data_IF_707395702759
#
_entry.id   IF_707395702759
#
_cell.length_a   1.000
_cell.length_b   1.000
_cell.length_c   1.000
_cell.angle_alpha   90.00
_cell.angle_beta   90.00
_cell.angle_gamma   90.00
#
_symmetry.space_group_name_H-M   'P 1'
#
loop_
_entity.id
_entity.type
_entity.pdbx_description
1 polymer ?
#
# COMPACT_ATOMS: atom_id res chain seq x y z
N UNK A 1 -41.82 -27.69 -9.04
CA UNK A 1 -41.44 -26.37 -10.36
C UNK A 1 -41.57 -25.18 -9.82
N UNK A 2 -41.87 -24.41 -8.83
CA UNK A 2 -41.74 -23.09 -8.70
C UNK A 2 -40.39 -22.21 -8.32
N UNK A 3 -39.60 -22.85 -7.59
CA UNK A 3 -38.74 -22.41 -7.05
C UNK A 3 -37.85 -21.78 -8.04
N UNK A 4 -37.46 -22.94 -9.95
CA UNK A 4 -36.94 -22.36 -10.63
C UNK A 4 -37.63 -21.56 -11.33
N UNK A 5 -38.59 -20.76 -11.37
CA UNK A 5 -39.05 -19.99 -12.16
C UNK A 5 -38.87 -18.92 -11.01
N UNK A 6 -38.66 -18.38 -9.71
CA UNK A 6 -38.31 -17.65 -8.88
C UNK A 6 -36.89 -17.27 -9.13
N UNK A 7 -35.77 -18.23 -8.92
CA UNK A 7 -34.58 -18.06 -9.13
C UNK A 7 -33.94 -17.39 -10.41
N UNK A 8 -34.64 -17.34 -11.98
CA UNK A 8 -34.59 -17.21 -12.91
C UNK A 8 -34.97 -15.74 -13.15
N UNK A 9 -36.44 -15.22 -12.49
CA UNK A 9 -36.63 -13.57 -12.06
C UNK A 9 -35.99 -12.53 -11.44
N UNK A 10 -35.37 -13.50 -10.70
CA UNK A 10 -34.60 -13.32 -9.56
C UNK A 10 -32.81 -12.61 -10.33
N UNK A 11 -32.17 -13.25 -11.00
CA UNK A 11 -31.43 -13.98 -11.81
C UNK A 11 -31.40 -12.58 -13.59
N UNK A 12 -32.91 -12.38 -13.78
CA UNK A 12 -32.91 -11.58 -15.01
C UNK A 12 -33.30 -10.15 -14.05
N UNK A 13 -33.97 -9.78 -13.36
CA UNK A 13 -33.97 -8.34 -12.37
C UNK A 13 -32.60 -7.77 -12.13
N UNK A 14 -31.79 -8.94 -11.23
CA UNK A 14 -29.68 -8.27 -11.45
C UNK A 14 -29.48 -7.76 -12.40
N UNK A 15 -29.38 -8.74 -13.39
CA UNK A 15 -29.19 -8.60 -14.95
C UNK A 15 -29.66 -7.44 -15.49
N UNK A 16 -30.88 -6.75 -15.09
CA UNK A 16 -31.49 -5.68 -15.66
C UNK A 16 -30.80 -4.48 -14.63
N UNK A 17 -30.44 -4.69 -13.62
CA UNK A 17 -29.75 -3.62 -12.46
C UNK A 17 -28.14 -3.68 -12.87
N UNK A 18 -27.68 -4.65 -13.04
CA UNK A 18 -26.44 -5.01 -13.76
C UNK A 18 -25.81 -3.71 -15.05
N UNK A 19 -26.87 -3.99 -16.39
CA UNK A 19 -27.34 -3.62 -17.17
C UNK A 19 -27.43 -2.01 -16.84
N UNK A 20 -28.17 -1.39 -16.05
CA UNK A 20 -28.74 -0.22 -16.07
C UNK A 20 -27.46 0.21 -14.97
N UNK A 21 -26.64 -0.19 -14.25
CA UNK A 21 -25.48 0.11 -13.33
C UNK A 21 -24.23 0.80 -14.30
N UNK A 22 -24.23 -0.12 -15.40
CA UNK A 22 -23.54 -0.53 -17.23
C UNK A 22 -23.82 1.31 -18.12
N UNK A 23 -24.83 1.43 -18.15
CA UNK A 23 -25.52 1.88 -18.99
C UNK A 23 -25.78 3.79 -18.56
N UNK A 24 -25.50 3.59 -16.92
CA UNK A 24 -26.16 4.60 -16.70
C UNK A 24 -24.52 6.12 -16.60
N UNK A 25 -23.90 5.65 -16.97
CA UNK A 25 -22.44 6.17 -17.37
C UNK A 25 -21.49 7.08 -16.05
N UNK A 26 -21.90 6.29 -14.87
CA UNK A 26 -21.35 6.51 -13.66
C UNK A 26 -20.02 6.90 -13.95
N UNK A 27 -19.73 8.21 -14.01
CA UNK A 27 -18.00 8.04 -14.13
C UNK A 27 -17.48 7.84 -12.42
N UNK A 28 -16.97 6.76 -13.03
CA UNK A 28 -15.86 5.99 -11.92
C UNK A 28 -14.49 7.18 -11.47
N UNK A 29 -13.97 6.63 -10.40
CA UNK A 29 -12.49 7.52 -10.41
C UNK A 29 -11.64 6.40 -11.35
N UNK A 30 -10.40 7.54 -11.86
CA UNK A 30 -9.43 7.04 -12.28
C UNK A 30 -8.32 7.06 -11.61
N UNK A 31 -7.88 5.90 -11.48
CA UNK A 31 -6.69 5.81 -10.57
C UNK A 31 -5.51 6.10 -10.55
N UNK A 32 -5.34 6.99 -12.13
CA UNK A 32 -4.33 7.87 -12.65
C UNK A 32 -4.42 9.13 -11.58
N UNK A 33 -5.75 9.67 -11.40
CA UNK A 33 -6.02 10.96 -11.14
C UNK A 33 -5.56 10.39 -9.37
N UNK A 34 -6.46 9.40 -9.24
CA UNK A 34 -6.32 8.76 -7.36
C UNK A 34 -4.79 8.77 -6.98
N UNK A 35 -3.99 8.05 -7.79
CA UNK A 35 -2.32 8.09 -7.34
C UNK A 35 -1.65 9.96 -7.67
N UNK A 36 -2.21 10.57 -8.77
CA UNK A 36 -1.52 11.65 -8.65
C UNK A 36 -1.87 12.60 -7.74
N UNK A 37 -3.08 12.44 -7.56
CA UNK A 37 -3.57 13.15 -5.80
C UNK A 37 -3.63 13.34 -4.92
N UNK A 38 -2.81 11.39 -4.38
CA UNK A 38 -1.92 11.01 -3.64
C UNK A 38 -0.65 12.00 -3.33
N UNK A 39 0.15 11.88 -4.44
CA UNK A 39 1.02 11.74 -4.77
C UNK A 39 1.48 13.67 -5.04
N UNK A 40 0.75 14.64 -5.38
CA UNK A 40 0.86 16.00 -4.93
C UNK A 40 0.45 16.75 -4.12
N UNK A 41 -0.67 15.49 -3.55
CA UNK A 41 -1.15 16.09 -1.69
C UNK A 41 0.18 15.97 -0.96
N UNK A 42 0.71 14.54 -0.86
CA UNK A 42 1.64 14.16 -0.05
C UNK A 42 3.15 15.49 -0.05
N UNK A 43 3.29 15.75 -1.68
CA UNK A 43 4.76 16.52 -1.56
C UNK A 43 4.08 18.03 -1.51
N UNK A 44 2.99 18.28 -2.06
CA UNK A 44 2.50 20.11 -1.84
C UNK A 44 2.54 20.34 -0.46
N UNK A 45 2.28 19.59 0.63
CA UNK A 45 2.05 19.82 2.46
C UNK A 45 3.27 19.58 3.05
N UNK A 46 4.33 18.81 2.26
CA UNK A 46 5.67 18.70 2.90
C UNK A 46 6.37 19.58 2.36
N UNK A 47 6.23 20.35 1.25
CA UNK A 47 7.29 21.26 0.44
C UNK A 47 6.51 22.76 1.04
N UNK A 48 5.08 22.93 1.19
CA UNK A 48 4.96 24.20 1.49
C UNK A 48 4.99 24.63 3.03
N UNK A 49 5.99 26.13 3.26
CA UNK A 49 6.08 26.55 4.28
C UNK A 49 4.76 26.42 5.28
N UNK A 50 4.78 25.84 6.05
CA UNK A 50 2.95 26.08 7.18
C UNK A 50 3.39 26.85 8.20
N UNK A 51 2.18 27.81 8.84
CA UNK A 51 2.40 28.40 10.00
C UNK A 51 3.00 27.77 10.85
N UNK A 52 2.79 26.28 11.31
CA UNK A 52 3.59 25.83 12.46
C UNK A 52 5.11 24.61 12.05
N UNK A 53 5.48 25.52 10.92
CA UNK A 53 6.65 24.52 10.33
C UNK A 53 8.04 25.78 10.98
N UNK A 54 8.75 25.90 11.14
CA UNK A 54 10.31 26.27 11.25
C UNK A 54 10.78 26.70 9.73
N UNK A 55 10.51 28.34 9.51
CA UNK A 55 11.23 28.68 8.28
C UNK A 55 12.41 28.77 8.08
N UNK A 56 12.63 28.09 6.64
CA UNK A 56 14.54 27.83 6.26
C UNK A 56 15.18 26.94 6.93
N UNK A 57 14.48 25.92 7.72
CA UNK A 57 15.32 24.65 8.36
C UNK A 57 16.20 23.70 7.70
N UNK A 58 15.77 23.66 6.07
CA UNK A 58 16.64 23.26 5.21
C UNK A 58 16.17 23.62 3.75
N UNK A 59 17.20 23.37 3.13
CA UNK A 59 16.98 24.01 1.98
C UNK A 59 16.10 22.64 0.62
N UNK A 60 14.65 23.50 0.70
CA UNK A 60 13.45 22.64 -0.55
C UNK A 60 13.96 22.71 -2.01
N UNK A 61 14.54 23.29 -2.54
CA UNK A 61 15.35 23.13 -3.74
C UNK A 61 15.07 21.84 -4.21
N UNK A 62 15.65 21.04 -3.91
CA UNK A 62 16.10 19.62 -4.47
C UNK A 62 14.77 18.64 -4.45
N UNK A 63 13.89 19.04 -2.80
CA UNK A 63 12.71 18.49 -3.18
C UNK A 63 11.68 18.97 -4.23
N UNK A 64 11.66 20.34 -4.35
CA UNK A 64 11.09 20.96 -5.49
C UNK A 64 10.95 19.86 -7.19
N UNK A 65 12.38 20.16 -7.27
CA UNK A 65 12.87 19.49 -8.48
C UNK A 65 12.52 17.93 -8.39
N UNK A 66 12.77 17.52 -7.57
CA UNK A 66 12.45 15.90 -7.50
C UNK A 66 10.67 15.99 -7.51
N UNK A 67 10.11 16.62 -7.09
CA UNK A 67 8.70 16.35 -7.10
C UNK A 67 8.26 16.71 -8.78
N UNK A 68 8.58 17.61 -9.06
CA UNK A 68 8.20 18.38 -10.69
C UNK A 68 8.82 17.18 -11.44
N UNK A 69 10.11 16.40 -10.83
CA UNK A 69 10.39 16.07 -12.30
C UNK A 69 9.64 14.34 -12.27
N UNK A 70 9.23 13.51 -11.02
CA UNK A 70 8.44 12.97 -11.00
C UNK A 70 6.58 12.69 -11.66
N UNK A 71 6.63 14.20 -11.44
CA UNK A 71 4.99 14.88 -12.08
C UNK A 71 5.37 14.64 -13.53
N UNK A 72 6.51 15.45 -14.27
CA UNK A 72 6.62 14.86 -15.50
C UNK A 72 6.40 13.61 -16.23
N UNK A 73 7.18 13.25 -15.34
CA UNK A 73 7.36 11.58 -15.71
C UNK A 73 6.51 10.91 -15.75
N UNK A 74 5.24 11.27 -14.91
CA UNK A 74 3.85 10.26 -14.49
C UNK A 74 2.74 10.70 -15.79
N UNK A 75 3.04 12.25 -15.98
CA UNK A 75 2.17 12.99 -16.84
C UNK A 75 2.21 12.51 -18.35
N UNK A 76 3.54 12.24 -18.92
CA UNK A 76 4.20 12.27 -20.44
C UNK A 76 3.55 10.49 -20.27
N UNK A 77 4.11 9.70 -19.36
CA UNK A 77 3.57 8.31 -19.61
C UNK A 77 1.84 8.52 -19.70
N UNK A 78 1.31 9.12 -18.91
CA UNK A 78 -0.42 9.05 -19.24
C UNK A 78 -0.67 9.07 -20.38
N UNK A 79 0.02 10.68 -20.85
CA UNK A 79 -0.45 10.73 -22.57
C UNK A 79 -0.13 9.89 -23.13
N UNK A 80 0.58 9.03 -23.54
CA UNK A 80 1.31 8.18 -23.89
C UNK A 80 0.41 7.28 -24.32
N UNK A 81 0.50 6.78 -22.96
CA UNK A 81 -0.60 5.04 -23.28
C UNK A 81 -2.29 5.41 -23.09
N UNK A 82 -2.76 6.73 -23.04
CA UNK A 82 -4.18 7.24 -22.66
C UNK A 82 -4.64 6.26 -24.46
N UNK A 83 -4.05 6.12 -25.41
CA UNK A 83 -4.53 6.32 -26.67
C UNK A 83 -5.07 4.62 -26.91
N UNK A 84 -5.11 3.55 -26.66
CA UNK A 84 -5.05 2.14 -26.65
C UNK A 84 -6.49 1.78 -26.07
N UNK A 85 -7.42 2.05 -26.27
CA UNK A 85 -8.59 1.34 -25.80
C UNK A 85 -9.42 0.73 -26.41
N UNK A 86 -9.22 -0.88 -27.28
CA UNK A 86 -10.12 -1.05 -28.16
C UNK A 86 -10.82 -2.06 -27.58
N UNK A 87 -12.49 -1.38 -28.07
CA UNK A 87 -13.51 -2.09 -27.15
C UNK A 87 -13.25 -3.29 -27.62
N UNK A 88 -13.25 -4.41 -26.52
CA UNK A 88 -13.59 -5.81 -26.86
C UNK A 88 -14.39 -6.28 -25.27
N UNK A 89 -15.07 -7.26 -25.76
CA UNK A 89 -16.11 -8.22 -25.07
C UNK A 89 -15.30 -8.84 -23.59
N UNK A 90 -15.97 -8.26 -22.58
CA UNK A 90 -15.67 -8.24 -21.14
C UNK A 90 -16.24 -10.05 -20.95
N UNK A 91 -14.82 -11.28 -21.07
CA UNK A 91 -14.84 -12.41 -20.72
C UNK A 91 -16.08 -12.71 -19.18
N UNK A 92 -17.07 -13.70 -18.75
CA UNK A 92 -17.62 -13.91 -17.68
C UNK A 92 -16.60 -14.39 -16.47
N UNK A 93 -17.29 -13.39 -15.19
CA UNK A 93 -16.46 -13.67 -14.15
C UNK A 93 -16.40 -14.43 -13.75
N UNK A 94 -15.10 -15.65 -14.18
CA UNK A 94 -15.14 -17.04 -13.00
C UNK A 94 -15.46 -16.70 -11.62
N UNK A 95 -15.66 -17.00 -10.72
CA UNK A 95 -16.17 -17.01 -9.34
C UNK A 95 -15.29 -17.87 -8.79
N UNK A 96 -14.45 -17.31 -7.86
CA UNK A 96 -13.74 -18.04 -7.28
C UNK A 96 -13.67 -18.25 -5.66
N UNK A 97 -14.19 -19.46 -5.57
CA UNK A 97 -14.93 -19.95 -4.27
C UNK A 97 -13.82 -21.29 -3.62
N UNK A 98 -12.61 -21.53 -3.89
CA UNK A 98 -11.83 -22.46 -3.28
C UNK A 98 -11.92 -22.99 -1.74
N UNK A 99 -12.59 -23.78 -1.83
CA UNK A 99 -13.14 -24.26 0.13
C UNK A 99 -11.21 -24.91 0.19
N UNK A 100 -10.71 -25.62 -0.66
CA UNK A 100 -9.36 -26.33 -0.53
C UNK A 100 -7.97 -24.97 -0.50
N UNK A 101 -8.21 -23.81 -1.06
CA UNK A 101 -7.15 -22.94 -1.41
C UNK A 101 -7.80 -21.96 0.46
N UNK A 102 -8.79 -22.05 0.60
CA UNK A 102 -8.98 -21.27 1.94
C UNK A 102 -8.45 -21.99 2.63
N UNK A 103 -8.74 -23.32 3.58
CA UNK A 103 -8.22 -24.12 3.92
C UNK A 103 -6.45 -24.34 4.00
N UNK A 104 -6.04 -24.49 2.60
CA UNK A 104 -4.22 -24.35 2.38
C UNK A 104 -3.60 -22.88 3.23
N UNK A 105 -4.25 -21.60 2.60
CA UNK A 105 -4.03 -20.49 2.83
C UNK A 105 -4.17 -20.39 4.77
N UNK A 106 -5.00 -20.86 5.22
CA UNK A 106 -5.27 -20.90 6.98
C UNK A 106 -4.53 -21.88 7.79
N UNK A 107 -4.08 -23.12 6.74
CA UNK A 107 -3.15 -23.38 7.42
C UNK A 107 -1.90 -23.04 7.25
N UNK A 108 -1.28 -22.84 6.35
CA UNK A 108 0.14 -21.86 6.50
C UNK A 108 -0.35 -20.73 7.21
N UNK A 109 -1.06 -19.69 7.39
CA UNK A 109 -1.40 -18.86 7.92
C UNK A 109 -0.97 -19.10 9.79
N UNK A 110 -1.56 -20.12 10.42
CA UNK A 110 -1.59 -20.79 11.44
C UNK A 110 -0.64 -21.91 11.77
N UNK A 111 0.19 -22.36 10.62
CA UNK A 111 1.76 -22.82 11.08
C UNK A 111 2.56 -21.23 11.58
N UNK A 112 2.35 -20.52 10.62
CA UNK A 112 3.61 -19.80 10.70
C UNK A 112 3.18 -18.55 11.70
N UNK A 113 1.86 -18.48 12.58
CA UNK A 113 1.67 -17.98 13.74
C UNK A 113 1.92 -18.79 14.91
N UNK A 114 1.69 -20.31 14.44
CA UNK A 114 2.19 -20.90 15.84
C UNK A 114 3.88 -20.78 16.23
N UNK A 115 4.22 -21.14 14.84
CA UNK A 115 6.29 -21.51 14.97
C UNK A 115 6.64 -19.75 15.82
N UNK A 116 6.39 -19.13 14.72
CA UNK A 116 6.33 -17.82 15.57
C UNK A 116 6.49 -17.32 17.45
N UNK A 117 5.24 -17.78 17.48
CA UNK A 117 4.79 -17.59 18.85
C UNK A 117 5.69 -18.67 19.37
N UNK A 118 5.98 -19.96 19.16
CA UNK A 118 6.74 -21.05 19.50
C UNK A 118 8.53 -20.41 20.08
N UNK A 119 8.74 -19.98 18.81
CA UNK A 119 10.02 -19.71 18.66
C UNK A 119 10.26 -17.88 19.27
N UNK A 120 9.53 -17.47 19.57
CA UNK A 120 9.85 -16.11 20.23
C UNK A 120 9.54 -16.32 21.99
N UNK A 121 9.11 -17.42 21.82
CA UNK A 121 8.34 -17.44 24.12
C UNK A 121 7.39 -16.74 24.23
N UNK A 122 6.97 -16.25 23.04
CA UNK A 122 6.00 -15.47 23.36
C UNK A 122 4.55 -14.91 22.46
N UNK A 123 3.86 -14.32 22.53
CA UNK A 123 3.00 -13.51 21.25
C UNK A 123 3.89 -11.60 21.27
N UNK A 124 4.33 -11.92 19.81
CA UNK A 124 5.46 -11.50 19.44
C UNK A 124 4.62 -9.58 19.91
N UNK A 125 3.61 -9.24 20.06
CA UNK A 125 3.13 -7.97 20.12
C UNK A 125 3.07 -7.20 21.52
N UNK A 126 3.29 -8.11 22.70
CA UNK A 126 3.95 -7.84 24.17
C UNK A 126 5.15 -7.54 23.94
N UNK A 127 6.27 -8.56 23.64
CA UNK A 127 7.51 -8.42 23.15
C UNK A 127 8.46 -7.65 23.35
N UNK A 128 7.98 -6.00 23.21
CA UNK A 128 8.97 -4.51 22.97
C UNK A 128 9.42 -5.05 21.74
N UNK A 129 10.81 -4.56 21.90
CA UNK A 129 11.94 -5.06 21.31
C UNK A 129 12.43 -6.47 20.59
N UNK A 130 12.16 -7.42 21.67
CA UNK A 130 12.52 -8.90 21.26
C UNK A 130 11.83 -8.88 20.39
N UNK A 131 10.96 -8.60 20.03
CA UNK A 131 9.71 -9.15 18.29
C UNK A 131 10.36 -9.00 17.09
N UNK A 132 11.79 -8.38 17.50
CA UNK A 132 12.42 -8.45 16.32
C UNK A 132 13.23 -9.40 15.13
N UNK A 133 13.28 -10.33 16.69
CA UNK A 133 14.32 -11.67 16.27
C UNK A 133 13.64 -12.45 15.49
N UNK A 134 12.39 -11.96 15.07
CA UNK A 134 11.21 -13.12 13.90
C UNK A 134 11.89 -12.99 12.57
N UNK A 135 11.53 -14.15 11.88
CA UNK A 135 11.88 -14.80 10.89
C UNK A 135 11.27 -13.64 9.89
N UNK A 136 11.34 -12.83 9.05
CA UNK A 136 11.34 -12.37 8.01
C UNK A 136 10.21 -13.20 6.79
N UNK A 137 10.62 -14.14 6.49
CA UNK A 137 9.80 -15.14 5.75
C UNK A 137 8.70 -15.83 6.35
N UNK A 138 8.70 -16.38 7.54
CA UNK A 138 7.19 -16.39 8.39
C UNK A 138 6.43 -15.31 8.60
N UNK A 139 6.74 -13.99 8.67
CA UNK A 139 5.88 -12.49 8.57
C UNK A 139 5.24 -12.33 7.16
N UNK A 140 5.96 -12.88 5.95
CA UNK A 140 5.92 -12.57 4.58
C UNK A 140 4.47 -14.15 4.29
N UNK A 141 5.00 -15.10 4.59
CA UNK A 141 3.89 -15.90 4.27
C UNK A 141 2.86 -15.73 4.84
N UNK A 142 2.37 -15.52 6.42
CA UNK A 142 1.35 -14.64 6.75
C UNK A 142 0.28 -14.15 6.06
N UNK A 143 0.79 -13.58 5.21
CA UNK A 143 0.19 -12.16 4.35
C UNK A 143 -0.77 -13.08 3.18
N UNK A 144 -0.39 -14.29 2.63
CA UNK A 144 -0.67 -15.59 1.45
C UNK A 144 -2.35 -15.31 1.86
N UNK A 145 -2.44 -15.57 3.50
CA UNK A 145 -4.10 -15.86 3.98
C UNK A 145 -4.75 -14.48 3.35
N UNK A 146 -4.15 -13.33 4.07
CA UNK A 146 -4.60 -11.94 3.83
C UNK A 146 -5.07 -11.79 2.48
N UNK A 147 -4.05 -12.14 1.45
CA UNK A 147 -4.37 -12.36 -0.13
C UNK A 147 -5.34 -12.59 -0.94
N UNK A 148 -5.43 -13.97 -0.11
CA UNK A 148 -6.56 -14.98 -0.34
C UNK A 148 -7.96 -14.46 0.17
N UNK A 149 -7.80 -14.07 1.27
CA UNK A 149 -9.16 -13.20 2.00
C UNK A 149 -9.74 -12.29 0.83
N UNK A 150 -8.97 -11.18 0.31
CA UNK A 150 -9.19 -10.15 -0.63
C UNK A 150 -9.05 -10.52 -1.76
N UNK A 151 -8.99 -11.41 -2.54
CA UNK A 151 -9.43 -12.07 -3.56
C UNK A 151 -11.05 -13.01 -3.50
N UNK A 152 -10.95 -13.44 -2.61
CA UNK A 152 -12.32 -14.06 -2.06
C UNK A 152 -13.33 -12.94 -1.21
N UNK A 153 -13.41 -11.81 -1.05
CA UNK A 153 -13.77 -10.36 -0.83
C UNK A 153 -14.37 -10.15 -2.17
N UNK A 154 -13.54 -9.59 -2.99
CA UNK A 154 -13.74 -8.88 -4.00
C UNK A 154 -14.56 -10.21 -5.17
N UNK A 155 -14.23 -11.35 -5.05
CA UNK A 155 -15.45 -12.12 -5.87
C UNK A 155 -16.54 -12.30 -4.87
N UNK A 156 -16.99 -12.10 -4.04
CA UNK A 156 -18.27 -12.26 -2.94
C UNK A 156 -19.14 -10.90 -3.51
N UNK A 157 -17.95 -9.48 -3.26
CA UNK A 157 -18.73 -8.48 -3.43
C UNK A 157 -19.25 -8.03 -5.30
N UNK A 158 -17.86 -8.71 -6.19
CA UNK A 158 -18.80 -8.76 -7.93
C UNK A 158 -20.17 -9.77 -7.78
N UNK A 159 -20.26 -10.95 -6.79
CA UNK A 159 -21.27 -11.68 -6.66
C UNK A 159 -22.62 -11.38 -5.81
N UNK A 160 -22.35 -9.99 -5.20
CA UNK A 160 -23.58 -9.86 -4.17
C UNK A 160 -23.98 -10.50 -3.14
N UNK A 161 -22.83 -11.29 -2.96
CA UNK A 161 -22.79 -12.07 -1.64
C UNK A 161 -22.42 -11.56 -0.16
N UNK A 162 -23.12 -11.81 1.00
CA UNK A 162 -22.54 -11.70 2.44
C UNK A 162 -21.66 -11.81 2.81
N UNK A 163 -20.84 -10.88 3.23
CA UNK A 163 -18.74 -11.34 3.39
C UNK A 163 -19.02 -11.91 4.67
N UNK A 164 -17.94 -12.67 4.71
CA UNK A 164 -17.59 -13.43 6.08
C UNK A 164 -16.75 -12.66 7.11
N UNK A 165 -17.27 -11.97 8.05
CA UNK A 165 -16.44 -11.25 8.71
C UNK A 165 -15.71 -11.76 9.50
N UNK A 166 -15.76 -13.20 9.70
CA UNK A 166 -14.85 -13.88 10.58
C UNK A 166 -13.62 -14.16 10.03
N UNK A 167 -13.63 -14.49 8.52
CA UNK A 167 -12.10 -14.69 8.07
C UNK A 167 -11.27 -13.38 8.22
N UNK A 168 -11.86 -12.20 8.33
CA UNK A 168 -11.29 -10.96 8.32
C UNK A 168 -10.55 -10.43 9.59
N UNK A 169 -11.79 -10.60 10.47
CA UNK A 169 -10.98 -10.81 11.77
C UNK A 169 -10.08 -11.88 12.39
N UNK A 170 -10.11 -13.34 11.56
CA UNK A 170 -8.82 -14.36 12.11
C UNK A 170 -7.37 -13.53 11.56
N UNK A 171 -7.44 -13.16 10.55
CA UNK A 171 -6.75 -12.93 9.61
C UNK A 171 -6.24 -11.24 10.14
N UNK A 172 -7.03 -10.42 10.81
CA UNK A 172 -6.35 -8.92 11.23
C UNK A 172 -6.13 -9.68 12.74
N UNK A 173 -6.56 -10.30 13.94
CA UNK A 173 -6.01 -10.68 15.17
C UNK A 173 -4.62 -11.44 14.88
N UNK A 174 -4.35 -12.23 14.18
CA UNK A 174 -3.24 -13.00 13.89
C UNK A 174 -1.78 -12.14 13.67
N UNK A 175 -2.39 -10.89 12.83
CA UNK A 175 -1.52 -10.66 12.35
C UNK A 175 -0.85 -9.23 12.95
N UNK A 176 -1.80 -8.81 13.79
CA UNK A 176 -1.74 -8.65 15.01
C UNK A 176 -1.05 -8.66 16.19
N UNK A 177 -1.17 -9.90 16.28
CA UNK A 177 0.00 -11.03 17.29
C UNK A 177 1.24 -10.87 17.11
N UNK A 178 1.56 -10.91 15.74
CA UNK A 178 3.10 -10.65 15.03
C UNK A 178 3.54 -9.25 15.60
N UNK A 179 2.59 -8.13 15.93
CA UNK A 179 2.75 -6.69 16.29
C UNK A 179 3.11 -5.97 14.62
N UNK A 180 2.27 -6.12 14.14
CA UNK A 180 2.91 -5.80 12.44
C UNK A 180 1.35 -4.96 12.47
N UNK A 181 1.41 -3.63 12.07
CA UNK A 181 0.65 -3.01 11.25
C UNK A 181 0.24 -3.04 9.97
N UNK A 182 1.73 -2.43 9.06
CA UNK A 182 1.54 -2.21 7.74
C UNK A 182 0.74 -3.59 6.90
N UNK A 183 0.68 -4.98 7.29
CA UNK A 183 0.28 -5.85 6.37
C UNK A 183 -1.65 -5.54 6.59
N UNK A 184 -2.05 -5.26 8.18
CA UNK A 184 -3.61 -4.81 8.14
C UNK A 184 -4.11 -3.31 7.19
N UNK A 185 -2.84 -2.88 7.49
CA UNK A 185 -3.56 -1.31 6.62
C UNK A 185 -3.30 -1.35 5.30
N UNK A 186 -2.30 -2.18 4.55
CA UNK A 186 -2.73 -2.49 3.27
C UNK A 186 -3.54 -3.63 2.82
N UNK A 187 -4.43 -4.32 3.91
CA UNK A 187 -5.54 -5.13 3.24
C UNK A 187 -6.65 -3.85 3.72
N UNK A 188 -7.05 -3.16 4.81
CA UNK A 188 -7.94 -2.32 4.27
C UNK A 188 -7.71 -1.57 3.16
N UNK A 189 -6.04 -1.05 2.59
CA UNK A 189 -6.28 -0.03 1.54
C UNK A 189 -6.71 -0.85 0.35
N UNK A 190 -6.31 -2.21 0.32
CA UNK A 190 -7.06 -2.63 -0.88
C UNK A 190 -8.19 -3.10 -1.25
N UNK A 191 -9.19 -3.02 -0.31
CA UNK A 191 -10.61 -3.05 -0.01
C UNK A 191 -10.97 -1.85 -0.97
N UNK A 192 -10.38 -0.15 0.11
CA UNK A 192 -10.41 0.52 -0.41
C UNK A 192 -10.72 1.18 -1.81
N UNK A 193 -9.62 1.27 -2.32
CA UNK A 193 -8.76 1.10 -3.54
C UNK A 193 -10.16 0.22 -4.59
N UNK A 194 -10.69 -1.04 -4.24
CA UNK A 194 -11.61 -1.30 -5.10
C UNK A 194 -12.70 -1.02 -4.98
N UNK A 195 -13.01 -0.27 -3.85
CA UNK A 195 -14.17 0.03 -3.95
C UNK A 195 -14.85 1.36 -4.60
N UNK A 196 -13.38 1.86 -4.38
CA UNK A 196 -13.49 3.63 -5.30
C UNK A 196 -13.21 3.26 -6.85
N UNK A 197 -11.86 2.52 -7.14
CA UNK A 197 -11.56 2.30 -8.55
C UNK A 197 -12.81 1.27 -9.27
N UNK A 198 -13.71 0.79 -8.50
CA UNK A 198 -14.34 -0.43 -9.95
C UNK A 198 -15.92 -0.32 -9.03
N UNK A 199 -16.38 0.26 -7.97
CA UNK A 199 -17.42 -0.60 -7.61
C UNK A 199 -18.09 1.35 -7.38
N UNK A 200 -17.80 1.69 -6.43
CA UNK A 200 -18.17 3.54 -6.06
C UNK A 200 -18.55 4.39 -7.35
N UNK A 201 -19.67 5.01 -7.46
CA UNK A 201 -19.75 6.38 -8.26
C UNK A 201 -19.10 7.48 -7.54
N UNK A 202 -18.58 8.32 -8.71
CA UNK A 202 -16.85 9.36 -8.33
C UNK A 202 -17.35 10.43 -7.43
N UNK A 203 -19.04 10.61 -7.09
CA UNK A 203 -19.02 11.56 -5.78
C UNK A 203 -19.15 10.76 -4.33
N UNK A 204 -19.89 9.27 -4.16
CA UNK A 204 -19.63 8.84 -3.39
C UNK A 204 -18.36 8.72 -2.65
N UNK A 205 -17.24 7.74 -3.97
CA UNK A 205 -15.60 7.60 -3.84
C UNK A 205 -15.06 8.72 -3.20
N UNK A 206 -15.40 10.38 -3.80
CA UNK A 206 -14.95 11.82 -3.11
C UNK A 206 -15.23 11.53 -1.73
N UNK A 207 -16.62 11.78 -1.27
CA UNK A 207 -16.76 11.62 0.25
C UNK A 207 -16.10 10.55 1.37
N UNK A 208 -15.92 9.35 0.46
CA UNK A 208 -15.67 8.51 1.21
C UNK A 208 -13.86 8.11 1.57
N UNK A 209 -13.37 9.38 0.58
CA UNK A 209 -11.97 9.09 0.42
C UNK A 209 -11.74 10.44 1.69
N UNK A 210 -12.46 11.42 1.54
CA UNK A 210 -12.02 12.32 2.29
C UNK A 210 -12.22 12.00 4.11
N UNK A 211 -13.36 11.31 3.76
CA UNK A 211 -13.68 10.64 5.62
C UNK A 211 -12.77 9.57 6.06
N UNK A 212 -12.02 8.72 4.89
CA UNK A 212 -11.30 7.76 4.93
C UNK A 212 -9.45 8.81 5.20
N UNK A 213 -9.27 9.96 4.86
CA UNK A 213 -7.91 10.77 4.38
C UNK A 213 -8.02 11.29 5.81
N UNK A 214 -9.49 12.14 6.33
CA UNK A 214 -8.92 12.53 7.84
C UNK A 214 -9.12 11.37 8.81
N UNK A 215 -9.75 10.44 9.07
CA UNK A 215 -9.80 9.14 9.53
C UNK A 215 -8.30 8.64 9.87
N UNK A 216 -7.56 8.84 8.84
CA UNK A 216 -5.99 8.11 8.74
C UNK A 216 -5.23 8.77 9.10
N UNK A 217 -5.13 10.18 8.72
CA UNK A 217 -4.69 10.75 9.01
C UNK A 217 -4.54 11.90 10.96
N UNK A 218 -5.74 11.23 11.21
CA UNK A 218 -6.08 11.69 12.76
C UNK A 218 -5.82 10.35 13.58
N UNK A 219 -6.27 9.05 12.85
CA UNK A 219 -5.16 7.80 13.88
C UNK A 219 -3.57 8.09 13.35
N UNK A 220 -3.19 8.32 12.47
CA UNK A 220 -1.97 8.11 12.19
C UNK A 220 -0.91 9.64 13.48
N UNK A 221 -1.33 10.40 13.52
CA UNK A 221 -1.48 11.73 14.32
C UNK A 221 -0.97 11.05 16.25
N UNK A 222 -2.05 10.58 16.47
CA UNK A 222 -2.59 10.12 17.69
C UNK A 222 -1.52 9.28 17.99
N UNK A 223 -1.32 7.73 17.25
CA UNK A 223 -0.24 7.20 17.40
C UNK A 223 1.31 7.24 16.86
N UNK A 224 1.64 8.30 16.66
CA UNK A 224 2.46 8.82 16.52
C UNK A 224 3.04 9.45 17.73
N UNK A 225 2.59 10.61 18.23
CA UNK A 225 2.39 11.37 19.08
C UNK A 225 2.71 10.44 20.53
N UNK A 226 1.78 9.28 20.49
CA UNK A 226 1.91 8.55 21.80
C UNK A 226 3.11 7.44 21.77
N UNK A 227 3.56 7.17 20.36
CA UNK A 227 4.52 6.06 20.13
C UNK A 227 5.74 7.13 20.60
N UNK A 228 5.95 8.24 20.21
CA UNK A 228 7.02 9.35 20.34
C UNK A 228 7.23 9.29 22.00
N UNK A 229 5.86 9.84 22.52
CA UNK A 229 5.97 10.27 23.99
C UNK A 229 6.32 9.43 24.93
N UNK A 230 6.14 8.12 24.08
CA UNK A 230 6.76 6.76 25.29
C UNK A 230 8.09 6.55 25.37
N UNK A 231 8.72 7.76 24.30
CA UNK A 231 9.95 7.01 24.19
C UNK A 231 11.06 8.36 24.23
N UNK A 232 10.36 9.67 23.43
CA UNK A 232 11.51 10.70 23.19
C UNK A 232 10.66 11.69 23.80
N UNK A 233 11.13 13.16 23.93
CA UNK A 233 10.72 14.30 23.92
C UNK A 233 9.78 14.51 22.31
N UNK A 234 8.79 15.32 22.61
CA UNK A 234 7.89 15.29 21.43
C UNK A 234 8.64 16.73 20.80
N UNK A 235 9.22 17.74 21.35
CA UNK A 235 9.29 18.91 20.87
C UNK A 235 10.73 18.94 20.05
N UNK A 236 11.62 18.07 20.67
CA UNK A 236 12.90 17.70 20.19
C UNK A 236 12.81 16.50 19.49
N UNK A 237 11.89 15.56 19.21
CA UNK A 237 11.76 14.69 17.92
C UNK A 237 11.30 15.15 16.57
N UNK A 238 10.48 16.43 17.28
CA UNK A 238 9.63 16.85 16.02
C UNK A 238 10.51 18.55 15.53
N UNK A 239 11.60 18.45 15.94
CA UNK A 239 12.32 19.72 15.62
C UNK A 239 12.30 20.73 14.47
N UNK A 240 11.72 20.15 13.18
CA UNK A 240 11.43 21.36 12.46
C UNK A 240 9.86 21.95 12.88
N UNK A 241 8.55 21.52 13.69
CA UNK A 241 7.94 21.98 14.24
C UNK A 241 7.76 23.49 15.09
N UNK A 242 7.02 24.91 14.88
CA UNK A 242 7.03 25.43 15.72
C UNK A 242 5.77 25.14 16.80
N UNK A 243 6.17 24.68 17.81
CA UNK A 243 5.40 23.85 19.19
C UNK A 243 4.49 25.48 19.80
N UNK A 244 5.55 26.67 19.27
CA UNK A 244 4.92 27.65 20.35
C UNK A 244 3.51 27.67 19.59
N UNK A 245 3.33 27.91 18.23
CA UNK A 245 2.51 28.25 17.24
C UNK A 245 1.30 26.96 17.71
N UNK A 246 1.73 25.62 17.89
CA UNK A 246 1.01 25.22 18.07
C UNK A 246 0.29 24.80 19.17
N UNK A 247 1.33 25.38 20.40
CA UNK A 247 0.54 25.69 21.90
C UNK A 247 -0.84 26.53 21.70
N UNK A 248 -0.34 27.87 20.90
CA UNK A 248 -1.88 29.00 20.88
C UNK A 248 -2.40 28.38 19.93
N UNK A 249 -2.85 27.37 19.04
CA UNK A 249 -3.29 26.83 18.48
C UNK A 249 -3.87 25.26 18.38
N UNK A 250 -4.68 25.47 19.51
CA UNK A 250 -4.71 24.02 20.25
C UNK A 250 -5.21 23.20 19.71
N UNK A 251 -6.21 23.38 18.39
CA UNK A 251 -6.97 22.95 17.40
C UNK A 251 -6.34 21.99 16.45
N UNK A 252 -4.73 22.75 15.96
CA UNK A 252 -3.70 21.33 15.39
C UNK A 252 -3.50 20.41 16.13
N UNK A 253 -3.06 20.70 17.46
CA UNK A 253 -2.69 19.35 17.78
C UNK A 253 -2.86 17.74 17.68
N UNK A 254 -4.27 17.83 17.14
CA UNK A 254 -4.67 15.86 16.41
C UNK A 254 -4.14 16.32 15.07
N UNK A 255 -3.25 17.24 14.80
CA UNK A 255 -2.87 16.77 13.24
C UNK A 255 -1.82 17.04 12.67
N UNK A 256 -1.01 17.86 13.31
CA UNK A 256 0.26 18.39 13.52
C UNK A 256 1.46 17.24 13.41
N UNK A 257 1.24 16.44 14.20
CA UNK A 257 2.15 15.18 14.31
C UNK A 257 2.60 14.36 13.10
N UNK A 258 1.22 14.06 12.68
CA UNK A 258 0.99 13.58 10.98
C UNK A 258 1.65 14.47 10.05
N UNK A 259 0.95 15.69 10.09
CA UNK A 259 1.22 16.59 8.97
C UNK A 259 3.44 16.90 9.09
N UNK A 260 3.82 16.82 10.05
CA UNK A 260 4.87 17.21 10.36
C UNK A 260 5.81 16.41 10.05
N UNK A 261 5.44 14.89 9.63
CA UNK A 261 6.43 13.27 9.18
C UNK A 261 5.90 14.02 7.62
N UNK A 262 5.00 14.44 6.86
CA UNK A 262 5.38 14.97 5.67
C UNK A 262 6.18 15.75 5.40
N UNK A 263 6.95 17.12 6.26
CA UNK A 263 7.56 17.96 5.98
C UNK A 263 9.25 16.84 6.47
N UNK A 264 8.92 16.54 7.48
CA UNK A 264 10.59 15.80 7.80
C UNK A 264 11.16 14.67 6.67
N UNK A 265 9.82 14.34 5.95
CA UNK A 265 9.93 13.87 4.47
C UNK A 265 10.87 13.93 3.69
N UNK A 266 10.81 15.65 3.63
CA UNK A 266 10.95 16.41 2.31
C UNK A 266 13.07 16.91 3.04
N UNK A 267 12.88 16.84 4.37
CA UNK A 267 13.71 17.18 4.88
C UNK A 267 15.09 16.14 4.76
N UNK A 268 14.51 15.03 5.05
CA UNK A 268 15.23 14.07 4.86
C UNK A 268 15.91 13.57 3.18
N UNK A 269 14.92 14.03 2.16
CA UNK A 269 15.34 14.18 0.71
C UNK A 269 16.30 15.35 0.24
N UNK A 270 16.28 16.49 1.13
CA UNK A 270 17.05 17.57 1.25
C UNK A 270 18.43 17.20 1.97
N UNK A 271 18.39 16.34 3.13
CA UNK A 271 20.06 15.67 3.80
C UNK A 271 20.36 14.91 2.60
N UNK A 272 19.95 13.73 1.92
CA UNK A 272 20.05 13.01 1.16
C UNK A 272 20.76 13.51 -0.44
N UNK A 273 20.21 15.00 -0.85
CA UNK A 273 21.05 15.55 -1.44
C UNK A 273 22.23 16.41 -1.05
N UNK A 274 22.30 16.42 0.16
CA UNK A 274 23.57 16.88 0.76
C UNK A 274 24.85 15.71 0.87
N UNK A 275 23.89 14.47 1.45
CA UNK A 275 25.38 13.62 2.17
C UNK A 275 25.77 12.59 0.68
N UNK A 276 24.83 13.04 -0.66
CA UNK A 276 24.87 11.67 -1.36
C UNK A 276 26.30 12.24 -2.37
N UNK A 277 27.45 12.13 -2.06
CA UNK A 277 28.51 12.06 -3.08
C UNK A 277 28.58 11.37 -4.22
N UNK A 278 28.09 9.66 -4.27
CA UNK A 278 27.95 9.25 -5.32
C UNK A 278 26.46 7.91 -5.61
N UNK A 279 25.87 8.14 -6.41
CA UNK A 279 24.59 7.26 -6.21
C UNK A 279 24.54 5.81 -6.29
N UNK A 280 24.20 5.17 -5.69
CA UNK A 280 23.96 3.75 -5.50
C UNK A 280 23.45 2.74 -6.35
N UNK A 281 23.41 3.37 -7.80
CA UNK A 281 22.57 2.34 -9.04
C UNK A 281 21.62 1.23 -8.89
N UNK A 282 21.22 0.94 -7.71
CA UNK A 282 19.92 0.19 -7.46
C UNK A 282 20.26 -0.21 -6.46
N UNK A 283 21.63 -0.11 -5.38
CA UNK A 283 22.03 -1.07 -4.41
C UNK A 283 20.71 -0.57 -3.49
N UNK A 284 20.03 0.75 -3.30
CA UNK A 284 19.01 0.73 -2.39
C UNK A 284 17.86 -0.04 -2.62
N UNK A 285 17.55 -0.38 -3.90
CA UNK A 285 16.08 -1.09 -3.95
C UNK A 285 16.38 -2.82 -4.05
N UNK A 286 17.81 -2.89 -4.20
CA UNK A 286 18.47 -4.48 -3.67
C UNK A 286 18.35 -4.64 -2.39
N UNK A 287 18.96 -3.74 -1.44
CA UNK A 287 18.86 -3.73 -0.06
C UNK A 287 17.50 -4.32 0.93
N UNK A 288 16.32 -3.93 -0.02
CA UNK A 288 15.26 -4.34 0.72
C UNK A 288 15.30 -6.04 0.37
N UNK A 289 15.48 -6.67 -0.72
CA UNK A 289 15.38 -8.02 -0.60
C UNK A 289 16.55 -9.06 -0.09
N UNK A 290 17.82 -8.19 -0.14
CA UNK A 290 18.90 -8.56 0.86
C UNK A 290 18.51 -9.19 2.28
N UNK A 291 17.73 -8.32 2.46
CA UNK A 291 16.88 -9.03 4.21
C UNK A 291 16.42 -10.37 3.84
N UNK A 292 16.05 -10.82 2.68
CA UNK A 292 15.91 -13.00 3.02
C UNK A 292 17.16 -13.57 3.17
N UNK A 293 18.55 -12.89 2.63
CA UNK A 293 19.73 -13.38 2.47
C UNK A 293 19.53 -13.98 4.40
N UNK A 294 20.63 -15.50 4.84
CA UNK A 294 21.25 -15.54 6.04
C UNK A 294 22.35 -14.05 6.13
N UNK A 295 22.15 -14.08 6.87
CA UNK A 295 23.29 -12.84 8.07
C UNK A 295 22.62 -11.25 7.79
N UNK A 296 22.90 -9.70 8.95
CA UNK A 296 22.27 -9.11 9.21
C UNK A 296 22.65 -8.61 7.62
N UNK A 297 21.43 -7.87 7.33
CA UNK A 297 21.45 -7.46 6.06
C UNK A 297 20.84 -5.90 6.54
N UNK A 298 21.07 -4.71 5.76
CA UNK A 298 20.76 -3.39 6.05
C UNK A 298 19.75 -3.05 5.13
N UNK A 299 18.33 -3.08 5.52
CA UNK A 299 16.84 -2.56 4.38
C UNK A 299 17.69 -0.80 4.43
N UNK A 300 16.65 -0.69 3.04
CA UNK A 300 16.92 0.77 2.28
C UNK A 300 17.00 1.66 3.57
N UNK A 301 15.81 1.50 4.73
CA UNK A 301 15.97 2.78 5.48
C UNK A 301 16.91 2.96 6.69
N UNK A 302 17.66 1.72 6.74
CA UNK A 302 18.76 1.79 7.74
C UNK A 302 19.84 2.67 7.21
N UNK A 303 19.95 2.22 5.56
CA UNK A 303 21.13 2.58 4.70
C UNK A 303 20.96 4.49 4.88
N UNK A 304 19.48 4.52 4.39
CA UNK A 304 19.17 5.98 4.18
C UNK A 304 19.26 6.95 5.71
N UNK A 305 19.29 6.05 6.93
CA UNK A 305 19.32 6.88 8.21
C UNK A 305 20.85 6.97 8.60
N UNK A 306 21.17 6.16 7.95
CA UNK A 306 22.81 6.19 7.94
C UNK A 306 23.43 7.27 7.49
N UNK A 307 23.22 7.04 5.87
CA UNK A 307 23.81 8.49 4.85
C UNK A 307 23.25 9.71 5.75
N UNK A 308 22.34 10.09 5.54
CA UNK A 308 21.60 11.25 6.77
C UNK A 308 21.74 11.44 7.74
N UNK A 309 22.57 10.43 8.74
CA UNK A 309 23.13 10.68 10.42
C UNK A 309 21.93 10.65 10.99
N UNK A 310 20.61 10.45 10.42
CA UNK A 310 19.17 10.71 11.21
C UNK A 310 18.81 9.50 11.90
N UNK A 311 19.75 8.37 11.38
CA UNK A 311 19.35 6.89 12.56
C UNK A 311 19.50 7.33 13.72
N UNK A 312 20.05 8.36 14.54
CA UNK A 312 19.87 8.55 15.92
C UNK A 312 19.60 10.01 16.12
N UNK A 313 18.10 9.75 16.87
CA UNK A 313 17.39 10.60 17.30
C UNK A 313 17.69 10.63 19.11
N UNK A 314 17.98 11.63 19.89
CA UNK A 314 18.65 11.76 20.94
C UNK A 314 18.69 10.11 21.58
N UNK A 315 19.65 9.46 21.09
CA UNK A 315 20.76 8.08 21.01
C UNK A 315 20.06 6.91 20.74
N UNK A 316 18.61 7.11 20.31
CA UNK A 316 17.58 5.91 19.83
C UNK A 316 17.87 5.45 18.64
N UNK A 317 17.61 4.76 18.08
CA UNK A 317 17.91 4.34 16.63
C UNK A 317 16.39 4.39 15.98
N UNK A 318 16.41 5.29 14.81
CA UNK A 318 14.96 5.76 14.26
C UNK A 318 15.70 4.92 12.62
N UNK A 319 14.59 4.64 12.10
CA UNK A 319 14.31 3.42 10.90
C UNK A 319 13.41 4.91 10.15
N UNK A 320 14.64 5.13 8.83
CA UNK A 320 13.80 6.77 7.99
C UNK A 320 13.69 5.73 6.74
N UNK A 321 12.22 6.29 6.16
CA UNK A 321 11.94 5.96 4.89
C UNK A 321 12.15 6.90 4.28
N UNK A 322 13.55 6.71 3.27
CA UNK A 322 13.44 7.60 1.41
C UNK A 322 12.09 7.27 1.05
N UNK A 323 11.53 8.74 0.83
CA UNK A 323 10.32 8.76 0.05
C UNK A 323 10.55 8.07 -1.29
N UNK A 324 9.60 7.52 -2.27
CA UNK A 324 9.99 6.66 -4.02
C UNK A 324 10.63 7.80 -4.72
N UNK A 325 10.64 9.21 -4.82
CA UNK A 325 11.29 10.04 -5.44
C UNK A 325 12.80 10.01 -4.50
N UNK A 326 13.21 10.27 -3.10
CA UNK A 326 14.19 10.02 -2.38
C UNK A 326 15.05 9.03 -2.76
N UNK A 327 14.29 7.95 -2.60
CA UNK A 327 14.66 6.00 -3.14
C UNK A 327 15.09 6.50 -4.31
N UNK A 328 14.92 6.81 -5.60
CA UNK A 328 15.22 6.85 -7.05
C UNK A 328 15.76 7.77 -7.13
N UNK A 329 16.06 8.75 -6.49
CA UNK A 329 17.43 9.80 -6.84
C UNK A 329 18.61 8.97 -5.87
N UNK A 330 18.63 8.54 -5.09
CA UNK A 330 19.52 7.84 -4.34
C UNK A 330 20.56 6.90 -5.08
N UNK A 331 19.17 5.91 -5.98
CA UNK A 331 20.01 4.81 -6.76
C UNK A 331 19.93 5.59 -8.29
N UNK A 332 19.40 6.59 -8.92
CA UNK A 332 19.48 6.87 -10.30
C UNK A 332 19.46 8.43 -10.59
N UNK A 333 19.44 9.17 -9.61
CA UNK A 333 19.31 11.21 -9.40
C UNK A 333 17.93 11.20 -10.34
N UNK A 334 17.78 12.19 -11.20
CA UNK A 334 16.54 12.84 -11.58
C UNK A 334 16.17 11.73 -12.55
N UNK A 335 17.33 11.20 -13.55
CA UNK A 335 16.54 10.03 -14.74
C UNK A 335 15.84 9.12 -14.01
N UNK A 336 16.32 8.53 -12.67
CA UNK A 336 15.92 7.56 -11.95
C UNK A 336 13.81 7.74 -11.53
N UNK A 337 14.04 9.18 -11.01
CA UNK A 337 12.97 9.68 -10.64
C UNK A 337 11.96 9.76 -11.78
N UNK A 338 12.45 10.36 -12.85
CA UNK A 338 11.60 10.35 -14.29
C UNK A 338 11.22 9.22 -14.52
N UNK A 339 11.98 8.50 -15.03
CA UNK A 339 11.77 7.30 -15.13
C UNK A 339 10.70 6.21 -14.35
N UNK A 340 11.04 6.16 -12.79
CA UNK A 340 10.61 5.51 -12.07
C UNK A 340 8.73 5.78 -11.97
N UNK A 341 8.46 7.16 -11.94
CA UNK A 341 7.18 7.80 -12.01
C UNK A 341 6.29 7.08 -13.38
N UNK A 342 7.26 7.58 -14.64
CA UNK A 342 6.52 7.28 -15.63
C UNK A 342 6.06 5.51 -15.51
N UNK A 343 7.26 4.66 -15.14
CA UNK A 343 6.96 3.41 -15.24
C UNK A 343 5.68 3.11 -14.66
N UNK A 344 5.16 3.37 -13.19
CA UNK A 344 3.98 3.56 -12.32
C UNK A 344 2.80 3.95 -13.07
N UNK A 345 2.98 5.10 -14.10
CA UNK A 345 2.33 5.16 -14.41
C UNK A 345 1.85 4.95 -15.86
N UNK A 346 2.86 4.15 -16.75
CA UNK A 346 2.69 2.95 -17.64
C UNK A 346 1.57 2.11 -17.27
N UNK A 347 2.35 1.04 -15.80
CA UNK A 347 1.59 -0.02 -14.95
C UNK A 347 0.41 0.44 -14.87
N UNK A 348 -0.10 1.55 -13.91
CA UNK A 348 -1.55 1.94 -13.46
C UNK A 348 -2.20 2.09 -15.16
N UNK A 349 -2.20 2.34 -16.14
CA UNK A 349 -2.55 2.11 -17.41
C UNK A 349 -2.71 0.79 -17.87
N UNK A 350 -1.63 0.37 -18.10
CA UNK A 350 -1.75 -1.05 -18.36
C UNK A 350 -2.46 -1.94 -17.62
N UNK A 351 -2.03 -2.28 -16.32
CA UNK A 351 -3.01 -3.38 -15.39
C UNK A 351 -4.59 -2.68 -14.93
N UNK A 352 -4.62 -1.57 -15.57
CA UNK A 352 -6.39 -1.15 -14.68
C UNK A 352 -7.22 -1.65 -16.16
N UNK A 353 -6.75 -1.32 -17.41
CA UNK A 353 -7.33 -1.97 -18.48
C UNK A 353 -7.26 -3.50 -18.01
N UNK A 354 -6.25 -4.11 -18.13
CA UNK A 354 -6.45 -5.69 -18.16
C UNK A 354 -7.40 -6.18 -16.58
N UNK A 355 -7.44 -5.30 -15.68
CA UNK A 355 -8.02 -5.74 -14.36
C UNK A 355 -9.48 -5.47 -14.53
N UNK A 356 -10.25 -4.15 -15.72
CA UNK A 356 -11.59 -4.42 -16.06
C UNK A 356 -12.18 -5.63 -16.96
N UNK A 357 -11.37 -6.77 -17.41
CA UNK A 357 -11.48 -7.41 -17.81
C UNK A 357 -10.98 -8.80 -17.08
N UNK A 358 -10.24 -9.17 -16.27
CA UNK A 358 -9.51 -9.69 -15.71
C UNK A 358 -10.71 -10.23 -14.20
N UNK A 359 -11.12 -11.72 -13.89
CA UNK A 359 -11.68 -11.83 -12.71
C UNK A 359 -11.10 -11.09 -11.25
N UNK A 360 -11.60 -11.40 -9.89
CA UNK A 360 -11.54 -11.40 -8.67
C UNK A 360 -9.82 -11.14 -8.24
N UNK A 361 -9.47 -12.31 -8.92
CA UNK A 361 -8.18 -12.30 -8.45
C UNK A 361 -6.76 -11.08 -9.59
N UNK A 362 -7.38 -10.91 -10.96
CA UNK A 362 -6.64 -10.09 -11.52
C UNK A 362 -6.99 -8.24 -11.19
N UNK A 363 -8.16 -8.06 -10.35
CA UNK A 363 -9.11 -6.81 -9.71
C UNK A 363 -8.20 -6.58 -8.64
N UNK A 364 -7.86 -7.87 -7.95
CA UNK A 364 -6.75 -8.21 -6.85
C UNK A 364 -5.62 -7.61 -7.10
N UNK A 365 -4.92 -8.05 -8.24
CA UNK A 365 -3.41 -7.76 -8.41
C UNK A 365 -3.43 -6.73 -8.72
N UNK A 366 -4.09 -5.86 -9.36
CA UNK A 366 -4.23 -4.11 -9.66
C UNK A 366 -4.61 -3.47 -8.64
N UNK A 367 -5.10 -3.52 -7.49
CA UNK A 367 -5.42 -2.88 -6.67
C UNK A 367 -4.50 -3.02 -5.01
N UNK A 368 -3.78 -3.84 -5.41
CA UNK A 368 -2.65 -4.67 -4.69
C UNK A 368 -1.31 -3.51 -4.87
N UNK A 369 -1.17 -3.78 -6.37
CA UNK A 369 0.45 -3.16 -6.85
C UNK A 369 -0.08 -1.42 -6.58
N UNK A 370 -1.75 -0.73 -6.97
CA UNK A 370 -2.02 0.26 -7.13
C UNK A 370 -1.91 1.39 -5.41
N UNK A 371 -1.88 0.02 -4.70
CA UNK A 371 -1.90 0.83 -3.08
C UNK A 371 0.09 0.51 -2.99
N UNK A 372 0.77 -0.25 -2.80
CA UNK A 372 1.62 -0.92 -3.26
C UNK A 372 2.29 0.77 -3.09
N UNK A 373 2.17 1.19 -4.71
CA UNK A 373 2.11 2.32 -5.50
C UNK A 373 2.16 3.54 -4.87
N UNK A 374 0.83 3.45 -4.14
CA UNK A 374 0.31 4.60 -3.19
C UNK A 374 1.17 4.64 -1.97
N UNK A 375 1.64 3.63 -1.24
CA UNK A 375 2.33 3.64 -0.64
C UNK A 375 3.65 3.68 -0.28
N UNK A 376 4.21 3.68 -1.78
CA UNK A 376 5.85 3.90 -2.25
C UNK A 376 5.97 5.21 -1.91
N UNK A 377 4.49 6.47 -2.20
CA UNK A 377 5.16 7.40 -1.96
C UNK A 377 5.81 7.94 -0.62
N UNK A 378 5.38 7.49 0.25
CA UNK A 378 5.82 7.64 1.63
C UNK A 378 7.12 6.52 2.22
N UNK A 379 6.78 5.61 1.58
CA UNK A 379 7.77 4.40 2.23
C UNK A 379 8.95 4.02 1.43
N UNK A 380 9.72 4.46 -0.10
CA UNK A 380 10.31 4.16 -0.87
C UNK A 380 9.72 3.18 -1.97
N UNK A 381 10.84 2.24 -1.81
CA UNK A 381 10.41 1.22 -2.75
C UNK A 381 9.53 0.16 -2.28
N UNK A 382 9.39 -0.72 -3.06
CA UNK A 382 8.20 -1.59 -3.11
C UNK A 382 9.04 -2.84 -1.84
N UNK A 383 8.81 -3.28 -0.92
CA UNK A 383 9.37 -4.21 0.02
C UNK A 383 9.05 -5.63 -0.30
N UNK A 384 9.68 -6.42 0.26
CA UNK A 384 9.69 -7.99 0.65
C UNK A 384 8.08 -8.78 -0.01
N UNK A 385 7.23 -7.75 0.32
CA UNK A 385 5.65 -8.55 0.41
C UNK A 385 5.80 -8.18 -1.26
N UNK A 386 5.88 -7.38 -2.39
CA UNK A 386 6.06 -7.55 -3.62
C UNK A 386 6.39 -8.85 -4.06
N UNK A 387 7.44 -9.67 -3.65
CA UNK A 387 7.70 -10.93 -3.92
C UNK A 387 7.03 -11.98 -3.91
N UNK A 388 6.44 -12.20 -2.54
CA UNK A 388 5.43 -12.94 -1.49
C UNK A 388 4.05 -12.59 -2.49
N UNK A 389 3.96 -11.39 -2.96
CA UNK A 389 2.63 -11.35 -3.84
C UNK A 389 2.76 -12.01 -5.45
N UNK A 390 3.78 -11.84 -5.80
CA UNK A 390 4.25 -12.98 -7.18
C UNK A 390 3.98 -14.57 -6.72
N UNK A 391 4.83 -14.76 -5.71
CA UNK A 391 4.56 -16.21 -5.57
C UNK A 391 3.31 -16.39 -5.20
N UNK A 392 2.33 -16.04 -4.52
CA UNK A 392 1.06 -16.07 -4.26
C UNK A 392 0.14 -16.28 -5.41
N UNK A 393 0.86 -15.08 -6.25
CA UNK A 393 -0.20 -15.04 -7.90
C UNK A 393 0.26 -16.65 -8.46
N UNK A 394 1.33 -16.86 -9.05
CA UNK A 394 1.89 -17.96 -8.89
C UNK A 394 1.41 -19.47 -8.40
N UNK A 395 1.38 -19.40 -7.47
CA UNK A 395 0.73 -20.51 -6.73
C UNK A 395 -1.04 -20.89 -6.76
N UNK A 396 -1.77 -19.52 -6.88
CA UNK A 396 -2.98 -19.45 -7.50
C UNK A 396 -3.22 -20.13 -8.75
N UNK A 397 -2.12 -19.59 -9.59
CA UNK A 397 -2.01 -20.08 -10.94
C UNK A 397 -1.79 -22.05 -11.54
N UNK A 398 -0.95 -22.03 -10.54
CA UNK A 398 -0.70 -23.72 -10.39
C UNK A 398 -1.74 -24.40 -9.90
N UNK A 399 -2.61 -24.15 -9.02
CA UNK A 399 -3.07 -24.72 -8.75
C UNK A 399 -4.96 -25.02 -9.43
N UNK A 400 -4.78 -23.27 -10.25
CA UNK A 400 -6.09 -23.44 -11.29
C UNK A 400 -5.65 -24.80 -12.05
N UNK A 401 -4.56 -24.43 -13.07
CA UNK A 401 -3.75 -25.22 -14.31
C UNK A 401 -3.63 -26.78 -13.42
N UNK A 402 -3.80 -27.03 -12.47
CA UNK A 402 -4.07 -28.29 -11.78
C UNK A 402 -5.37 -29.02 -12.02
N UNK A 403 -6.25 -28.16 -11.27
CA UNK A 403 -7.51 -28.41 -11.20
C UNK A 403 -8.35 -28.23 -12.96
N UNK A 404 -8.02 -27.26 -14.13
CA UNK A 404 -8.02 -27.47 -15.44
C UNK A 404 -7.82 -28.97 -16.20
N UNK A 405 -6.83 -29.76 -15.64
CA UNK A 405 -6.35 -30.78 -16.00
C UNK A 405 -7.24 -31.52 -15.18
N UNK A 406 -7.23 -31.91 -14.06
CA UNK A 406 -8.56 -32.79 -13.82
C UNK A 406 -9.70 -33.03 -14.23
N UNK A 407 -10.48 -32.26 -14.63
CA UNK A 407 -11.84 -31.89 -15.07
C UNK A 407 -11.60 -32.30 -17.19
N UNK A 408 -10.49 -32.73 -17.42
CA UNK A 408 -10.13 -32.79 -18.52
C UNK A 408 -10.20 -34.55 -18.88
N UNK A 409 -9.72 -35.17 -17.98
CA UNK A 409 -9.56 -36.42 -17.25
C UNK A 409 -10.68 -37.25 -17.24
N UNK A 410 -11.67 -36.85 -16.95
CA UNK A 410 -13.41 -37.59 -16.26
C UNK A 410 -13.73 -37.52 -17.17
N UNK A 411 -13.42 -36.60 -18.59
CA UNK A 411 -14.56 -36.61 -19.54
C UNK A 411 -13.90 -37.68 -20.71
#
# INVERSE_FOLDING_TARGET
MPRAKISLIKRLANEGELRRSAETGLKRVNPFILFLGIYTAYNIIGLIDTPWTIRGTYDKVLCWKLFVTGLIGFLLAFVFFRGVEKKTVTPMLRQRRSRQLTIFFLLIFIVCLLLTILTSGGIPLFMGEERFGNSAIAFNLIQFYGFWVLVRLISDFENNKKISVIQIAVYIAGVLCFGYRTPVLVFFLVIYVYQIVFRMPRKKAFLFGFVAIFAITGFAAIFAAYRVSQSYDLVTFFGNIDFRYVNDHKYLWPFVPALAMLDFSQNTVSSIGSALHQYMYGGLFISNYETFLPGKHWGARNIIGELTSARWVAGRPMSITPTLQGALYVDFGYIGVFTGFFIISAGIGFFWKKAKRWGALGKFGFCYLLTMSIMSVHNGYWDAGFVFFLIFIGVIRCFDLIKGRSVRFVK
#
